data_IF_394668901678
#
_entry.id   IF_394668901678
#
_cell.length_a   1.000
_cell.length_b   1.000
_cell.length_c   1.000
_cell.angle_alpha   90.00
_cell.angle_beta   90.00
_cell.angle_gamma   90.00
#
_symmetry.space_group_name_H-M   'P 1'
#
loop_
_entity.id
_entity.type
_entity.pdbx_description
1 polymer ?
#
# COMPACT_ATOMS: atom_id res chain seq x y z
N UNK A 1 48.71 -4.33 10.10
CA UNK A 1 46.63 -4.29 11.00
C UNK A 1 45.92 -3.18 10.65
N UNK A 2 45.35 -3.76 9.14
CA UNK A 2 44.48 -2.81 9.14
C UNK A 2 42.91 -3.25 9.69
N UNK A 3 42.51 -2.29 10.66
CA UNK A 3 41.18 -2.94 11.32
C UNK A 3 40.26 -2.55 10.89
N UNK A 4 39.20 -3.29 9.91
CA UNK A 4 38.09 -3.74 9.49
C UNK A 4 37.49 -2.68 10.23
N UNK A 5 36.57 -2.50 9.73
CA UNK A 5 35.06 -1.77 10.25
C UNK A 5 33.82 -1.74 10.57
N UNK A 6 32.93 -1.74 11.66
CA UNK A 6 31.41 -2.67 11.44
C UNK A 6 31.17 -2.35 9.92
N UNK A 7 31.23 -1.43 9.15
CA UNK A 7 30.98 -0.93 8.52
C UNK A 7 31.50 -0.93 7.34
N UNK A 8 32.91 -1.63 7.10
CA UNK A 8 32.82 -2.14 5.77
C UNK A 8 32.64 -3.97 5.63
N UNK A 9 32.29 -4.71 6.86
CA UNK A 9 31.68 -5.62 6.45
C UNK A 9 30.17 -5.80 6.02
N UNK A 10 29.42 -4.52 6.35
CA UNK A 10 28.52 -4.36 5.82
C UNK A 10 28.53 -4.23 4.34
N UNK A 11 29.29 -3.84 3.59
CA UNK A 11 29.78 -3.11 2.35
C UNK A 11 29.96 -4.40 1.44
N UNK A 12 30.75 -4.87 1.89
CA UNK A 12 30.93 -6.73 1.52
C UNK A 12 30.32 -7.79 1.20
N UNK A 13 28.79 -7.52 1.92
CA UNK A 13 27.91 -8.54 2.10
C UNK A 13 26.95 -8.59 0.80
N UNK A 14 26.83 -7.23 0.44
CA UNK A 14 25.93 -7.24 -0.60
C UNK A 14 26.55 -6.42 -2.36
N UNK A 15 28.24 -6.66 -2.45
CA UNK A 15 28.62 -6.89 -3.74
C UNK A 15 29.72 -5.42 -3.81
N UNK A 16 29.84 -4.89 -2.93
CA UNK A 16 30.70 -3.38 -3.36
C UNK A 16 30.13 -2.65 -4.33
N UNK A 17 29.01 -2.35 -4.63
CA UNK A 17 27.65 -1.05 -4.56
C UNK A 17 27.22 -0.81 -3.72
N UNK A 18 28.32 0.61 -3.26
CA UNK A 18 27.60 1.44 -2.15
C UNK A 18 26.56 1.96 -2.41
N UNK A 19 25.39 0.95 -2.49
CA UNK A 19 23.68 1.30 -3.52
C UNK A 19 22.62 0.87 -2.23
N UNK A 20 22.81 2.00 -0.57
CA UNK A 20 21.78 2.05 -0.04
C UNK A 20 20.36 2.67 -0.66
N UNK A 21 19.45 1.72 -0.67
CA UNK A 21 18.01 2.14 -1.01
C UNK A 21 17.67 2.82 -2.33
N UNK A 22 18.06 3.16 -3.52
CA UNK A 22 17.81 4.16 -4.71
C UNK A 22 18.97 4.13 -5.49
N UNK A 23 18.67 3.48 -6.85
CA UNK A 23 19.98 3.70 -7.81
C UNK A 23 19.46 5.70 -8.12
N UNK A 24 20.64 6.21 -8.88
CA UNK A 24 20.68 7.68 -9.27
C UNK A 24 19.26 8.27 -10.21
N UNK A 25 18.40 7.76 -10.18
CA UNK A 25 17.56 8.07 -11.28
C UNK A 25 15.96 8.36 -10.93
N UNK A 26 16.31 9.41 -10.18
CA UNK A 26 15.07 10.14 -9.53
C UNK A 26 13.88 10.25 -10.58
N UNK A 27 14.36 10.26 -11.52
CA UNK A 27 13.77 11.65 -12.68
C UNK A 27 12.36 10.42 -13.96
N UNK A 28 12.81 9.36 -14.13
CA UNK A 28 11.60 8.24 -14.50
C UNK A 28 11.02 7.20 -14.24
N UNK A 29 10.48 7.50 -13.15
CA UNK A 29 10.08 5.80 -12.24
C UNK A 29 9.88 4.40 -13.15
N UNK A 30 9.29 4.46 -14.29
CA UNK A 30 9.24 3.32 -15.56
C UNK A 30 10.35 3.01 -16.35
N UNK A 31 11.81 3.73 -15.62
CA UNK A 31 12.46 3.50 -16.82
C UNK A 31 12.99 2.21 -16.91
N UNK A 32 13.16 1.53 -18.56
CA UNK A 32 13.85 -0.14 -18.40
C UNK A 32 12.89 -0.86 -18.44
N UNK A 33 11.23 -0.61 -17.99
CA UNK A 33 10.13 -1.72 -18.55
C UNK A 33 9.43 -1.36 -19.73
N UNK A 34 8.96 -2.29 -20.11
CA UNK A 34 8.33 -2.41 -21.51
C UNK A 34 6.99 -2.08 -20.72
N UNK A 35 6.59 -0.67 -21.47
CA UNK A 35 5.31 -0.13 -21.28
C UNK A 35 4.05 -0.16 -22.18
N UNK A 36 4.19 -1.04 -22.78
CA UNK A 36 3.49 -1.48 -23.65
C UNK A 36 2.22 -2.16 -22.95
N UNK A 37 0.43 -1.46 -23.25
CA UNK A 37 -0.51 -1.99 -22.86
C UNK A 37 -0.66 -3.09 -23.64
N UNK A 38 -1.03 -4.39 -22.65
CA UNK A 38 -1.44 -5.42 -23.61
C UNK A 38 -2.57 -5.68 -24.49
N UNK A 39 -2.77 -6.40 -26.18
CA UNK A 39 -3.71 -6.52 -26.56
C UNK A 39 -4.80 -7.00 -25.98
N UNK A 40 -5.77 -5.89 -26.78
CA UNK A 40 -7.56 -6.40 -25.77
C UNK A 40 -7.94 -5.75 -24.58
N UNK A 41 -6.72 -5.31 -23.85
CA UNK A 41 -7.15 -4.17 -22.80
C UNK A 41 -6.92 -3.00 -22.59
N UNK A 42 -8.01 -2.22 -21.76
CA UNK A 42 -8.90 -1.29 -22.22
C UNK A 42 -7.88 -0.16 -21.37
N UNK A 43 -7.38 0.54 -21.68
CA UNK A 43 -6.18 1.86 -20.88
C UNK A 43 -7.19 2.79 -20.09
N UNK A 44 -8.42 2.49 -19.82
CA UNK A 44 -9.07 3.82 -18.57
C UNK A 44 -9.08 2.50 -17.77
N UNK A 45 -9.51 0.90 -17.67
CA UNK A 45 -9.56 -0.13 -17.13
C UNK A 45 -8.11 -0.17 -16.15
N UNK A 46 -7.20 -0.51 -17.21
CA UNK A 46 -5.72 -0.67 -16.81
C UNK A 46 -5.23 0.72 -15.39
N UNK A 47 -5.22 1.91 -16.09
CA UNK A 47 -5.16 2.99 -15.09
C UNK A 47 -5.78 3.03 -13.92
N UNK A 48 -7.51 2.82 -14.13
CA UNK A 48 -8.16 2.70 -12.74
C UNK A 48 -7.92 1.60 -12.11
N UNK A 49 -6.97 0.19 -12.60
CA UNK A 49 -6.87 -0.42 -11.27
C UNK A 49 -5.27 -0.11 -11.19
N UNK A 50 -4.63 0.14 -11.50
CA UNK A 50 -3.70 0.71 -11.21
C UNK A 50 -3.60 2.22 -10.04
N UNK A 51 -4.77 3.29 -10.11
CA UNK A 51 -5.14 3.69 -9.03
C UNK A 51 -5.49 3.13 -8.33
N UNK A 52 -6.73 2.10 -8.21
CA UNK A 52 -6.40 1.13 -7.08
C UNK A 52 -5.66 0.72 -5.92
N UNK A 53 -4.53 0.14 -6.63
CA UNK A 53 -3.45 -0.12 -6.31
C UNK A 53 -2.02 0.67 -5.53
N UNK A 54 -1.96 1.86 -5.90
CA UNK A 54 -1.76 3.03 -6.22
C UNK A 54 -1.96 4.26 -4.68
N UNK A 55 -3.18 3.72 -4.84
CA UNK A 55 -3.82 4.78 -3.83
C UNK A 55 -4.35 3.77 -2.52
N UNK A 56 -3.82 2.47 -2.51
CA UNK A 56 -4.37 2.22 -1.20
C UNK A 56 -2.72 2.19 -0.54
N UNK A 57 -2.12 2.16 -1.21
CA UNK A 57 -0.25 1.87 -0.88
C UNK A 57 -0.02 3.86 -0.52
N UNK A 58 -0.37 4.67 -0.83
CA UNK A 58 0.01 6.19 -1.20
C UNK A 58 -1.09 6.55 0.22
N UNK A 59 -2.08 5.68 0.52
CA UNK A 59 -3.15 6.52 2.19
C UNK A 59 -2.50 5.57 3.45
N UNK A 60 -2.15 4.12 3.30
CA UNK A 60 -1.51 4.27 4.20
C UNK A 60 -0.07 4.20 4.69
N UNK A 61 0.98 4.49 3.27
CA UNK A 61 2.13 5.26 3.91
C UNK A 61 1.82 6.48 4.69
N UNK A 62 0.57 7.66 3.94
CA UNK A 62 0.66 8.51 4.77
C UNK A 62 0.39 8.33 6.16
N UNK A 63 -0.83 7.26 6.46
CA UNK A 63 -1.02 7.09 7.79
C UNK A 63 -0.25 6.38 8.86
N UNK A 64 0.90 5.69 8.27
CA UNK A 64 2.08 5.28 8.89
C UNK A 64 2.91 6.47 9.23
N UNK A 65 3.08 7.71 8.38
CA UNK A 65 3.79 8.37 8.11
C UNK A 65 4.00 9.03 9.73
N UNK A 66 2.45 9.56 10.06
CA UNK A 66 1.80 9.85 11.22
C UNK A 66 2.52 9.28 12.39
N UNK A 67 2.97 8.44 12.57
CA UNK A 67 3.83 7.44 13.57
C UNK A 67 5.21 8.26 13.74
N UNK A 68 5.87 8.86 12.58
CA UNK A 68 7.04 9.23 12.80
C UNK A 68 6.96 10.05 13.59
N UNK A 69 8.04 10.34 15.23
CA UNK A 69 8.10 11.11 16.36
C UNK A 69 6.74 10.96 17.18
N UNK A 70 6.38 9.59 17.45
CA UNK A 70 5.30 9.14 17.65
C UNK A 70 5.04 7.45 18.03
N UNK A 71 5.76 6.80 17.37
CA UNK A 71 6.56 5.50 18.00
C UNK A 71 6.71 5.35 19.43
N UNK A 72 6.35 4.39 20.14
CA UNK A 72 6.35 3.61 20.87
C UNK A 72 7.80 3.45 21.49
N UNK A 73 8.81 3.46 20.67
CA UNK A 73 10.08 2.91 20.19
C UNK A 73 11.24 3.10 19.20
N UNK A 74 12.03 3.80 19.16
CA UNK A 74 12.81 4.11 17.67
C UNK A 74 12.89 3.09 16.82
N UNK A 75 13.17 1.96 17.25
CA UNK A 75 13.39 1.20 16.55
C UNK A 75 12.35 0.58 15.57
N UNK A 76 10.58 0.71 16.45
CA UNK A 76 9.56 0.70 15.56
C UNK A 76 9.06 2.15 14.75
N UNK A 77 9.62 3.02 15.07
CA UNK A 77 9.50 4.25 14.23
C UNK A 77 10.34 4.21 12.97
N UNK A 78 11.34 3.63 12.85
CA UNK A 78 12.81 3.21 11.92
C UNK A 78 11.46 2.10 11.18
N UNK A 79 11.15 0.73 11.78
CA UNK A 79 10.05 -0.07 11.21
C UNK A 79 9.23 0.77 10.47
N UNK A 80 8.39 1.24 10.78
CA UNK A 80 7.00 1.82 10.36
C UNK A 80 7.58 3.00 9.09
N UNK A 81 8.35 3.67 9.36
CA UNK A 81 8.67 4.37 8.51
C UNK A 81 9.36 3.93 7.47
N UNK A 82 10.65 2.60 7.40
CA UNK A 82 10.91 1.93 6.57
C UNK A 82 9.07 1.23 5.52
N UNK A 83 8.33 0.52 6.13
CA UNK A 83 7.22 0.45 5.66
C UNK A 83 6.48 1.38 4.78
N UNK A 84 6.57 2.53 5.47
CA UNK A 84 5.94 3.74 4.77
C UNK A 84 6.50 4.48 3.16
N UNK A 85 7.70 3.94 3.23
CA UNK A 85 9.04 4.69 2.44
C UNK A 85 9.03 3.23 1.14
N UNK A 86 8.44 2.24 1.39
CA UNK A 86 8.25 1.10 0.02
C UNK A 86 6.73 1.04 -0.21
N UNK A 87 6.14 1.74 0.42
CA UNK A 87 5.00 1.71 0.51
C UNK A 87 4.71 2.62 -1.20
N UNK A 88 5.37 3.90 -0.05
CA UNK A 88 5.62 5.44 -1.23
C UNK A 88 6.14 4.80 -2.81
N UNK A 89 7.09 4.16 -2.84
CA UNK A 89 7.62 3.94 -3.75
C UNK A 89 7.05 2.84 -4.25
N UNK A 90 5.66 2.11 -3.98
CA UNK A 90 4.94 1.33 -5.18
C UNK A 90 3.84 2.19 -5.46
N UNK A 91 3.73 3.28 -4.37
CA UNK A 91 2.63 4.25 -5.03
C UNK A 91 2.74 4.88 -6.38
N UNK A 92 4.36 5.46 -6.20
CA UNK A 92 4.77 6.50 -7.26
C UNK A 92 4.53 4.95 -8.50
N UNK A 93 5.27 3.93 -8.85
CA UNK A 93 4.98 3.32 -9.79
C UNK A 93 3.98 3.12 -10.25
N UNK A 94 3.01 2.46 -9.75
CA UNK A 94 1.45 2.70 -10.11
C UNK A 94 0.81 4.09 -10.62
N UNK A 95 1.06 4.84 -9.83
CA UNK A 95 0.81 6.10 -10.11
C UNK A 95 1.28 6.49 -11.71
N UNK A 96 2.58 6.53 -11.53
CA UNK A 96 2.91 6.58 -12.81
C UNK A 96 3.03 5.57 -14.14
N UNK A 97 2.00 4.83 -13.96
CA UNK A 97 1.48 3.47 -14.16
C UNK A 97 -0.20 4.18 -15.33
N UNK A 98 -0.83 4.61 -14.19
CA UNK A 98 -2.03 5.00 -14.43
C UNK A 98 -1.98 6.59 -15.19
N UNK A 99 -0.84 7.14 -14.87
CA UNK A 99 -0.59 8.61 -15.57
C UNK A 99 -0.35 8.39 -17.49
N UNK A 100 0.98 6.92 -17.40
CA UNK A 100 1.52 6.36 -18.99
C UNK A 100 0.12 6.23 -19.50
N UNK A 101 -1.05 5.93 -19.34
CA UNK A 101 -2.01 5.42 -19.98
C UNK A 101 -3.25 6.60 -19.91
N UNK A 102 -2.70 7.55 -19.87
CA UNK A 102 -3.82 8.83 -19.64
C UNK A 102 -4.97 8.93 -18.95
N UNK A 103 -4.76 8.45 -17.70
CA UNK A 103 -5.39 8.27 -16.40
C UNK A 103 -5.41 9.22 -15.48
N UNK A 104 -5.71 10.57 -15.40
CA UNK A 104 -5.10 11.85 -14.54
C UNK A 104 -6.36 12.13 -13.98
N UNK A 105 -7.24 12.36 -14.74
CA UNK A 105 -8.73 12.77 -13.93
C UNK A 105 -8.91 14.32 -13.98
N UNK A 106 -9.38 14.97 -13.22
CA UNK A 106 -8.94 16.36 -12.90
C UNK A 106 -7.73 16.81 -12.25
N UNK A 107 -6.98 15.76 -11.60
CA UNK A 107 -6.11 16.32 -11.19
C UNK A 107 -4.67 17.02 -12.37
N UNK A 108 -4.78 16.62 -13.74
CA UNK A 108 -4.24 16.82 -14.57
C UNK A 108 -4.61 19.08 -15.09
N UNK A 109 -5.71 18.95 -15.21
CA UNK A 109 -6.76 20.27 -15.25
C UNK A 109 -6.11 21.30 -13.74
N UNK A 110 -5.38 20.70 -12.93
CA UNK A 110 -4.94 21.66 -11.62
C UNK A 110 -3.65 21.67 -11.62
N UNK A 111 -2.31 20.62 -11.80
CA UNK A 111 -1.27 20.68 -12.05
C UNK A 111 -0.77 21.30 -12.87
N UNK A 112 0.32 21.83 -12.78
CA UNK A 112 0.99 22.51 -14.45
C UNK A 112 1.50 21.57 -15.09
N UNK A 113 2.02 21.64 -16.43
CA UNK A 113 2.34 20.97 -17.08
C UNK A 113 3.43 20.18 -16.57
N UNK A 114 4.83 21.21 -15.89
CA UNK A 114 6.17 20.62 -15.51
C UNK A 114 5.78 19.48 -14.43
N UNK A 115 4.50 19.42 -13.54
CA UNK A 115 4.17 18.26 -12.51
C UNK A 115 4.29 16.43 -12.72
N UNK A 116 5.17 15.94 -12.66
CA UNK A 116 5.00 14.27 -13.41
C UNK A 116 3.40 14.14 -12.75
N UNK A 117 2.91 13.42 -13.39
CA UNK A 117 1.82 12.84 -13.78
C UNK A 117 1.65 11.78 -12.51
N UNK A 118 2.58 11.10 -11.84
CA UNK A 118 2.17 10.58 -10.91
C UNK A 118 2.05 11.74 -9.42
N UNK A 119 2.66 12.42 -9.59
CA UNK A 119 2.74 13.87 -8.41
C UNK A 119 1.23 14.57 -8.86
N UNK A 120 0.51 14.83 -10.07
CA UNK A 120 -0.36 15.20 -10.50
C UNK A 120 -1.43 14.36 -9.81
N UNK A 121 -1.12 13.46 -10.08
CA UNK A 121 -2.61 12.16 -9.52
C UNK A 121 -2.55 12.05 -7.88
N UNK A 122 -1.39 12.03 -7.24
CA UNK A 122 -1.32 12.62 -5.76
C UNK A 122 -1.70 13.73 -4.97
N UNK A 123 -1.33 14.23 -5.47
CA UNK A 123 -1.79 16.08 -5.13
C UNK A 123 -3.05 16.72 -5.16
N UNK A 124 -3.49 16.51 -6.19
CA UNK A 124 -4.33 17.40 -7.31
C UNK A 124 -5.70 16.49 -7.45
N UNK A 125 -5.61 14.84 -7.21
CA UNK A 125 -7.31 14.78 -6.93
C UNK A 125 -8.07 14.73 -5.70
N UNK A 126 -9.04 15.16 -6.01
CA UNK A 126 -10.01 15.04 -4.83
C UNK A 126 -10.60 13.83 -4.60
N UNK A 127 -11.03 13.72 -3.11
CA UNK A 127 -11.24 12.52 -2.34
C UNK A 127 -12.36 11.51 -3.26
N UNK A 128 -13.06 12.07 -4.44
CA UNK A 128 -13.88 11.32 -5.34
C UNK A 128 -13.32 10.81 -6.35
N UNK A 129 -11.71 10.67 -6.78
CA UNK A 129 -11.06 10.39 -7.14
C UNK A 129 -9.65 9.98 -6.84
N UNK A 130 -9.95 8.98 -5.47
CA UNK A 130 -9.27 8.03 -4.52
C UNK A 130 -10.16 7.23 -4.73
N UNK A 131 -9.16 5.66 -4.77
CA UNK A 131 -10.00 4.45 -4.94
C UNK A 131 -9.09 3.58 -4.06
N UNK A 132 -8.72 4.36 -2.79
CA UNK A 132 -8.33 3.13 -2.21
C UNK A 132 -9.45 2.41 -0.95
N UNK A 133 -9.00 1.66 -0.39
CA UNK A 133 -9.95 0.97 0.74
C UNK A 133 -10.06 1.30 1.81
N UNK A 134 -11.39 1.28 2.46
CA UNK A 134 -11.65 2.00 3.71
C UNK A 134 -10.79 1.41 4.55
N UNK A 135 -10.28 0.03 4.51
CA UNK A 135 -8.91 -0.23 5.33
C UNK A 135 -7.53 0.39 5.51
N UNK A 136 -7.19 0.90 4.10
CA UNK A 136 -6.32 2.13 4.00
C UNK A 136 -6.63 3.63 4.41
N UNK A 137 -7.57 3.80 4.67
CA UNK A 137 -7.77 4.94 4.68
C UNK A 137 -8.37 5.26 6.33
N UNK A 138 -8.66 4.37 7.11
CA UNK A 138 -8.88 4.28 8.59
C UNK A 138 -8.05 5.53 9.30
N UNK A 139 -8.47 5.62 10.36
CA UNK A 139 -7.52 6.13 11.33
C UNK A 139 -6.62 4.91 11.99
N UNK A 140 -5.53 5.33 12.59
CA UNK A 140 -4.08 4.39 13.24
C UNK A 140 -4.62 4.02 14.67
N UNK A 141 -5.71 4.84 15.46
CA UNK A 141 -5.99 4.23 16.22
C UNK A 141 -4.61 4.16 17.29
N UNK A 142 -4.87 3.39 18.03
CA UNK A 142 -3.30 3.00 19.18
C UNK A 142 -2.67 1.50 18.23
N UNK A 143 -1.35 2.04 19.16
CA UNK A 143 -0.35 1.00 18.04
C UNK A 143 -1.18 -0.72 17.92
N UNK A 144 -1.81 -0.94 18.77
CA UNK A 144 -2.38 -2.21 18.30
C UNK A 144 -3.20 -2.46 17.07
N UNK A 145 -4.10 -1.57 17.59
CA UNK A 145 -5.01 -1.02 16.16
C UNK A 145 -4.07 -1.29 14.89
N UNK A 146 -3.29 -0.14 14.59
CA UNK A 146 -2.21 -0.05 13.64
C UNK A 146 -1.60 -0.90 13.44
N UNK A 147 -0.93 -2.23 14.20
CA UNK A 147 -0.51 -3.28 14.01
C UNK A 147 -1.83 -4.18 13.16
N UNK A 148 -2.59 -4.82 13.70
CA UNK A 148 -3.68 -4.98 13.13
C UNK A 148 -3.99 -5.03 11.91
N UNK A 149 -4.19 -3.56 11.65
CA UNK A 149 -4.40 -2.63 10.28
C UNK A 149 -3.46 -3.22 9.45
N UNK A 150 -2.32 -3.00 9.34
CA UNK A 150 -1.04 -3.59 9.16
C UNK A 150 -0.72 -4.82 8.52
N UNK A 151 -0.95 -5.58 9.34
CA UNK A 151 -1.51 -7.79 8.87
C UNK A 151 -2.11 -7.30 7.99
N UNK A 152 -3.40 -6.67 7.93
CA UNK A 152 -4.51 -6.91 7.54
C UNK A 152 -4.32 -6.44 5.69
N UNK A 153 -3.83 -5.42 5.82
CA UNK A 153 -3.17 -4.77 4.65
C UNK A 153 -2.42 -5.39 3.57
N UNK A 154 -1.07 -6.02 4.63
CA UNK A 154 0.22 -6.35 3.90
C UNK A 154 -0.17 -8.13 3.60
N UNK A 155 -1.27 -8.78 4.19
CA UNK A 155 -1.49 -10.10 4.21
C UNK A 155 -2.20 -9.97 2.27
N UNK A 156 -3.03 -8.87 2.13
CA UNK A 156 -3.80 -8.83 0.90
C UNK A 156 -3.07 -8.61 -0.26
N UNK A 157 -2.08 -7.90 0.01
CA UNK A 157 -1.68 -6.92 -0.89
C UNK A 157 -0.16 -7.86 -1.23
N UNK A 158 0.25 -8.72 -0.04
CA UNK A 158 0.88 -9.50 -0.78
C UNK A 158 0.41 -10.46 -1.48
N UNK A 159 -1.14 -11.27 -1.27
CA UNK A 159 -1.59 -12.47 -2.09
C UNK A 159 -1.90 -11.68 -2.98
N UNK A 160 -2.39 -10.72 -3.25
CA UNK A 160 -2.52 -10.10 -4.63
C UNK A 160 -1.13 -9.98 -5.47
N UNK A 161 -0.48 -8.98 -5.04
CA UNK A 161 0.72 -8.67 -5.50
C UNK A 161 1.74 -10.09 -5.89
N UNK A 162 1.49 -11.55 -5.45
CA UNK A 162 1.99 -12.75 -5.57
C UNK A 162 1.30 -13.21 -6.69
N UNK A 163 0.55 -12.77 -7.23
CA UNK A 163 -0.29 -13.30 -8.88
C UNK A 163 0.10 -12.48 -9.64
N UNK A 164 -0.24 -11.57 -9.13
CA UNK A 164 0.00 -10.29 -10.17
C UNK A 164 1.62 -9.96 -11.00
N UNK A 165 2.73 -10.90 -10.31
CA UNK A 165 3.47 -11.14 -11.01
C UNK A 165 3.48 -12.03 -12.37
N UNK A 166 2.25 -12.47 -12.75
CA UNK A 166 2.10 -13.61 -13.72
C UNK A 166 0.91 -12.30 -14.56
N UNK A 167 1.13 -11.16 -14.46
CA UNK A 167 0.19 -10.52 -15.02
C UNK A 167 0.43 -10.28 -16.84
N UNK A 168 0.06 -9.92 -17.57
CA UNK A 168 -0.21 -9.60 -18.95
C UNK A 168 0.68 -8.59 -19.04
N UNK A 169 0.30 -7.39 -17.74
CA UNK A 169 1.20 -6.15 -18.00
C UNK A 169 2.06 -6.26 -17.50
N UNK A 170 3.28 -6.05 -18.32
CA UNK A 170 4.49 -5.95 -17.62
C UNK A 170 5.11 -4.73 -16.96
N UNK A 171 4.58 -4.33 -16.99
CA UNK A 171 5.02 -2.91 -15.54
C UNK A 171 3.89 -3.60 -14.42
N UNK A 172 2.95 -4.03 -14.24
CA UNK A 172 2.23 -4.52 -12.79
C UNK A 172 2.82 -5.41 -12.33
N UNK A 173 3.60 -6.62 -13.45
CA UNK A 173 4.57 -7.88 -13.36
C UNK A 173 5.60 -7.13 -12.47
N UNK A 174 5.96 -6.27 -13.39
CA UNK A 174 7.79 -5.81 -12.61
C UNK A 174 7.10 -5.37 -11.98
N UNK A 175 6.64 -4.50 -11.09
CA UNK A 175 6.15 -3.58 -9.66
C UNK A 175 5.96 -4.92 -8.77
N UNK A 176 5.19 -5.95 -9.17
CA UNK A 176 4.32 -6.84 -8.18
C UNK A 176 6.27 -7.76 -8.05
N UNK A 177 6.65 -8.07 -8.91
CA UNK A 177 7.80 -8.82 -8.65
C UNK A 177 9.20 -8.24 -7.06
N UNK A 178 9.01 -7.09 -7.55
CA UNK A 178 9.84 -6.11 -6.32
C UNK A 178 8.80 -5.86 -5.18
N UNK A 179 7.80 -5.76 -5.55
CA UNK A 179 6.82 -5.56 -4.24
C UNK A 179 6.31 -6.99 -3.28
N UNK A 180 6.61 -8.00 -3.99
CA UNK A 180 6.36 -9.03 -3.32
C UNK A 180 7.40 -8.99 -1.91
N UNK A 181 8.56 -9.04 -2.29
CA UNK A 181 9.24 -8.97 -1.24
C UNK A 181 9.23 -7.97 0.45
N UNK A 182 8.87 -6.57 -0.30
CA UNK A 182 8.89 -5.90 0.43
C UNK A 182 7.10 -5.94 1.22
N UNK A 183 6.48 -6.67 0.67
CA UNK A 183 4.98 -6.66 1.31
C UNK A 183 5.13 -8.00 2.44
N UNK A 184 6.25 -9.10 2.61
CA UNK A 184 6.17 -10.00 2.96
C UNK A 184 7.28 -9.77 3.98
N UNK A 185 8.11 -9.20 4.66
CA UNK A 185 8.66 -7.89 5.34
C UNK A 185 7.36 -7.17 6.12
N UNK A 186 6.91 -6.47 5.99
CA UNK A 186 6.01 -5.95 6.12
C UNK A 186 4.23 -6.60 7.04
N UNK A 187 4.20 -7.89 6.34
CA UNK A 187 3.07 -8.82 6.81
C UNK A 187 4.11 -9.53 8.00
N UNK A 188 5.09 -9.38 7.91
CA UNK A 188 6.12 -10.78 9.29
C UNK A 188 6.36 -9.50 10.74
N UNK A 189 6.56 -8.24 10.26
CA UNK A 189 6.70 -7.27 11.05
C UNK A 189 5.41 -7.41 11.58
N UNK A 190 4.25 -7.02 11.00
CA UNK A 190 3.01 -6.86 11.88
C UNK A 190 2.79 -8.26 13.02
N UNK A 191 2.93 -9.41 12.00
CA UNK A 191 2.26 -10.57 12.51
C UNK A 191 3.43 -10.77 13.98
N UNK A 192 4.45 -10.33 14.09
CA UNK A 192 5.37 -10.12 15.17
C UNK A 192 4.80 -9.43 16.42
N UNK A 193 4.62 -8.31 15.78
CA UNK A 193 4.22 -7.53 16.89
C UNK A 193 2.46 -7.95 17.18
N UNK A 194 1.48 -8.04 16.44
CA UNK A 194 -0.07 -8.62 16.68
C UNK A 194 0.19 -9.91 17.91
N UNK A 195 1.43 -10.99 17.45
CA UNK A 195 1.82 -12.18 18.40
C UNK A 195 2.40 -11.52 19.64
N UNK A 196 2.60 -10.36 20.05
CA UNK A 196 4.09 -10.09 21.31
C UNK A 196 2.57 -9.54 21.84
N UNK A 197 1.86 -8.06 21.41
CA UNK A 197 0.90 -7.78 22.01
C UNK A 197 -0.37 -8.67 22.63
N UNK A 198 -0.94 -9.47 21.52
CA UNK A 198 -2.32 -10.42 22.05
C UNK A 198 -1.33 -11.38 23.44
N UNK A 199 -0.48 -12.00 22.97
CA UNK A 199 0.17 -13.18 24.25
C UNK A 199 0.99 -12.67 25.04
N UNK A 200 1.19 -11.06 25.10
CA UNK A 200 1.87 -10.41 26.29
C UNK A 200 0.74 -9.99 27.48
N UNK A 201 1.13 -8.81 28.19
CA UNK A 201 0.61 -8.34 29.20
C UNK A 201 -1.15 -8.54 28.70
N UNK A 202 -2.20 -8.59 29.51
CA UNK A 202 -3.64 -8.29 30.20
C UNK A 202 -3.97 -7.20 29.17
N UNK A 203 -2.89 -5.99 29.76
CA UNK A 203 -3.18 -4.54 28.91
C UNK A 203 -3.22 -4.65 27.54
N UNK A 204 -2.08 -5.33 26.80
CA UNK A 204 -1.55 -5.23 25.55
C UNK A 204 -2.40 -6.16 24.70
N UNK A 205 -2.94 -7.37 25.20
CA UNK A 205 -4.32 -8.46 24.62
C UNK A 205 -4.99 -7.48 24.56
N UNK A 206 -6.06 -6.77 25.47
CA UNK A 206 -6.67 -6.07 25.88
C UNK A 206 -7.00 -5.32 24.10
N UNK A 207 -5.99 -4.01 24.05
CA UNK A 207 -5.48 -3.07 23.44
C UNK A 207 -5.58 -3.70 21.78
N UNK A 208 -4.91 -4.93 21.67
CA UNK A 208 -4.66 -5.96 20.46
C UNK A 208 -5.88 -6.03 19.84
N UNK A 209 -7.01 -6.93 20.61
CA UNK A 209 -8.44 -7.34 20.62
C UNK A 209 -9.28 -6.17 20.50
N UNK A 210 -8.96 -5.11 20.86
CA UNK A 210 -9.47 -4.09 20.09
C UNK A 210 -9.53 -3.60 18.95
N UNK A 211 -8.47 -3.34 18.67
CA UNK A 211 -7.48 -3.32 17.51
C UNK A 211 -8.40 -4.47 16.43
N UNK A 212 -8.29 -5.58 16.70
CA UNK A 212 -9.16 -6.89 16.21
C UNK A 212 -10.25 -6.47 15.50
N UNK A 213 -11.33 -5.99 16.62
CA UNK A 213 -12.64 -5.62 16.69
C UNK A 213 -12.85 -4.31 15.60
N UNK A 214 -12.05 -3.28 15.79
CA UNK A 214 -12.08 -2.24 15.26
C UNK A 214 -11.80 -2.43 13.48
N UNK A 215 -10.76 -2.97 13.33
CA UNK A 215 -10.05 -3.45 12.00
C UNK A 215 -10.72 -4.33 11.11
N UNK A 216 -11.83 -5.25 11.96
CA UNK A 216 -12.68 -6.47 11.02
C UNK A 216 -13.24 -6.31 10.06
N UNK A 217 -14.32 -5.22 10.62
CA UNK A 217 -15.63 -4.55 9.87
C UNK A 217 -15.09 -4.03 8.28
N UNK A 218 -13.81 -3.37 7.98
CA UNK A 218 -13.10 -2.84 7.29
C UNK A 218 -13.00 -4.14 6.27
N UNK A 219 -12.76 -5.57 6.37
CA UNK A 219 -12.44 -6.24 5.11
C UNK A 219 -13.77 -6.85 4.30
N UNK A 220 -15.03 -6.02 4.79
CA UNK A 220 -16.17 -6.50 4.58
C UNK A 220 -16.11 -6.51 2.81
N UNK A 221 -15.84 -5.12 1.90
CA UNK A 221 -15.50 -4.90 0.88
C UNK A 221 -14.17 -5.13 0.03
N UNK A 222 -13.38 -5.75 0.47
CA UNK A 222 -11.42 -6.01 -0.11
C UNK A 222 -12.06 -7.14 -0.61
N UNK A 223 -12.74 -8.26 -0.60
CA UNK A 223 -13.05 -9.66 -1.17
C UNK A 223 -13.81 -9.78 -2.64
N UNK A 224 -15.01 -7.99 -2.82
CA UNK A 224 -16.16 -7.64 -3.76
C UNK A 224 -15.25 -7.37 -4.68
N UNK A 225 -15.24 -7.58 -5.89
CA UNK A 225 -14.79 -7.31 -7.44
C UNK A 225 -15.66 -6.28 -7.70
N UNK A 226 -14.62 -5.24 -8.37
CA UNK A 226 -15.53 -3.98 -9.28
C UNK A 226 -15.81 -4.74 -10.55
N UNK A 227 -15.97 -3.69 -11.54
CA UNK A 227 -16.43 -4.20 -12.71
C UNK A 227 -15.32 -4.31 -14.06
N UNK A 228 -14.40 -3.76 -13.20
CA UNK A 228 -13.13 -2.90 -13.78
C UNK A 228 -12.04 -4.09 -12.80
N UNK A 229 -11.66 -4.41 -12.08
CA UNK A 229 -11.23 -5.87 -11.89
C UNK A 229 -11.67 -7.28 -12.61
N UNK A 230 -12.96 -7.40 -12.54
CA UNK A 230 -13.48 -8.30 -13.46
C UNK A 230 -13.35 -8.68 -14.62
N UNK A 231 -13.42 -7.60 -15.17
CA UNK A 231 -12.63 -7.16 -16.48
C UNK A 231 -11.55 -7.49 -17.07
N UNK A 232 -10.68 -7.01 -16.06
CA UNK A 232 -9.36 -6.86 -16.32
C UNK A 232 -8.66 -8.66 -15.49
N UNK A 233 -9.25 -9.29 -14.74
CA UNK A 233 -8.74 -10.24 -14.21
C UNK A 233 -9.15 -11.26 -15.32
N UNK A 234 -10.55 -11.24 -16.14
CA UNK A 234 -10.62 -11.84 -17.24
C UNK A 234 -9.53 -11.94 -18.35
N UNK A 235 -9.09 -10.98 -18.88
CA UNK A 235 -8.09 -10.66 -19.93
C UNK A 235 -6.70 -10.98 -18.80
N UNK A 236 -6.54 -11.28 -17.80
CA UNK A 236 -5.19 -11.90 -17.15
C UNK A 236 -4.39 -10.60 -16.84
N UNK A 237 -4.63 -9.44 -16.53
CA UNK A 237 -3.69 -8.29 -16.43
C UNK A 237 -4.10 -7.72 -14.93
N UNK A 238 -5.13 -8.21 -13.87
CA UNK A 238 -5.76 -8.10 -12.85
C UNK A 238 -5.87 -9.26 -12.05
N UNK A 239 -5.99 -9.45 -10.40
CA UNK A 239 -6.68 -10.30 -9.57
C UNK A 239 -7.96 -10.16 -9.78
N UNK A 240 -8.77 -11.18 -9.24
CA UNK A 240 -10.06 -11.15 -8.72
C UNK A 240 -9.78 -11.14 -7.18
N UNK A 241 -10.06 -9.85 -6.57
CA UNK A 241 -9.77 -10.43 -5.26
C UNK A 241 -10.51 -11.00 -4.44
N UNK A 242 -11.51 -11.95 -4.81
CA UNK A 242 -12.13 -13.14 -4.73
C UNK A 242 -11.65 -14.66 -4.37
N UNK A 243 -10.57 -14.51 -5.69
CA UNK A 243 -9.45 -15.55 -5.39
C UNK A 243 -8.38 -15.39 -4.32
N UNK A 244 -8.00 -14.49 -3.61
CA UNK A 244 -6.96 -14.07 -2.33
C UNK A 244 -7.86 -14.18 -0.76
N UNK A 245 -9.60 -14.61 -1.05
CA UNK A 245 -9.77 -14.42 -0.05
C UNK A 245 -10.00 -15.44 1.03
N UNK A 246 -9.43 -16.79 0.77
CA UNK A 246 -9.43 -18.00 1.34
C UNK A 246 -8.10 -17.89 2.04
N UNK A 247 -7.27 -17.28 1.33
CA UNK A 247 -5.61 -17.39 1.46
C UNK A 247 -5.41 -16.41 2.64
N UNK A 248 -5.82 -15.07 2.55
CA UNK A 248 -5.63 -14.47 3.34
C UNK A 248 -6.71 -14.54 4.70
N UNK A 249 -7.66 -14.87 4.72
CA UNK A 249 -8.36 -15.63 5.89
C UNK A 249 -7.34 -16.76 6.67
N UNK A 250 -7.29 -17.45 6.46
CA UNK A 250 -6.21 -18.79 6.57
C UNK A 250 -4.98 -17.77 7.92
N UNK A 251 -4.37 -17.11 6.99
CA UNK A 251 -3.38 -16.06 7.51
C UNK A 251 -3.87 -15.27 8.56
N UNK A 252 -4.61 -14.45 8.54
CA UNK A 252 -5.46 -14.01 9.63
C UNK A 252 -5.56 -14.64 10.60
N UNK A 253 -6.40 -15.73 10.52
CA UNK A 253 -7.36 -16.31 11.86
C UNK A 253 -5.67 -17.46 12.22
N UNK A 254 -4.85 -17.59 11.55
CA UNK A 254 -3.56 -18.64 11.97
C UNK A 254 -2.58 -17.24 13.18
N UNK A 255 -2.78 -16.03 12.69
CA UNK A 255 -1.78 -15.16 13.24
C UNK A 255 -2.48 -15.06 14.51
N UNK A 256 -4.28 -14.62 14.55
CA UNK A 256 -4.56 -14.36 16.05
C UNK A 256 -5.09 -15.46 16.67
N UNK A 257 -5.20 -16.74 16.06
CA UNK A 257 -5.32 -17.78 16.66
C UNK A 257 -4.17 -17.97 18.24
N UNK A 258 -2.47 -17.84 17.00
CA UNK A 258 -1.35 -17.88 17.76
C UNK A 258 -0.95 -16.84 18.77
N UNK A 259 -1.74 -15.63 18.60
CA UNK A 259 -1.84 -14.86 19.31
C UNK A 259 -2.71 -14.55 20.79
N UNK A 260 -3.31 -15.57 20.69
CA UNK A 260 -4.63 -15.64 21.86
C UNK A 260 -5.38 -14.76 21.67
N UNK A 261 -5.81 -14.11 20.62
CA UNK A 261 -6.60 -13.23 20.15
C UNK A 261 -8.05 -14.04 19.42
N UNK A 262 -9.37 -13.35 19.75
CA UNK A 262 -10.27 -13.81 19.54
C UNK A 262 -10.55 -13.88 17.83
N UNK A 263 -10.71 -14.52 17.22
CA UNK A 263 -11.11 -14.60 15.77
C UNK A 263 -12.47 -13.94 15.16
N UNK A 264 -13.62 -12.67 14.96
CA UNK A 264 -14.29 -12.73 15.23
C UNK A 264 -15.06 -13.07 13.80
N UNK A 265 -15.89 -13.38 13.52
CA UNK A 265 -17.15 -13.69 12.67
C UNK A 265 -16.49 -12.88 11.32
N UNK A 266 -15.91 -13.75 10.40
CA UNK A 266 -16.36 -12.74 8.57
C UNK A 266 -17.41 -11.89 8.38
N UNK A 267 -16.92 -10.63 8.02
CA UNK A 267 -18.12 -9.71 8.08
C UNK A 267 -19.03 -10.16 6.65
N UNK A 268 -20.12 -9.62 6.46
CA UNK A 268 -20.75 -10.26 5.10
C UNK A 268 -19.85 -8.98 3.95
N UNK A 269 -20.19 -9.99 3.02
CA UNK A 269 -19.50 -8.78 1.83
C UNK A 269 -20.54 -7.72 1.72
N UNK A 270 -19.96 -6.64 1.53
CA UNK A 270 -20.25 -5.42 1.10
C UNK A 270 -19.99 -5.30 -0.02
N UNK A 271 -20.54 -3.94 -1.02
CA UNK A 271 -20.18 -3.68 -2.33
C UNK A 271 -18.53 -2.32 -2.36
N UNK A 272 -17.53 -2.36 -2.86
CA UNK A 272 -16.11 -1.83 -2.61
C UNK A 272 -16.82 -0.32 -3.00
N UNK A 273 -16.50 0.72 -1.69
CA UNK A 273 -17.52 1.87 -1.94
C UNK A 273 -16.12 2.85 -2.16
N UNK A 274 -14.71 2.50 -1.33
CA UNK A 274 -13.97 3.18 -1.76
C UNK A 274 -13.46 3.15 -2.67
N UNK A 275 -13.60 2.08 -3.37
CA UNK A 275 -13.18 1.46 -4.96
C UNK A 275 -13.63 2.16 -5.65
N UNK A 276 -15.01 3.03 -5.69
CA UNK A 276 -15.78 3.67 -6.24
C UNK A 276 -15.74 4.89 -5.88
N UNK A 277 -14.59 5.58 -5.04
CA UNK A 277 -14.79 7.23 -5.00
C UNK A 277 -15.40 7.49 -3.72
N UNK A 278 -16.10 7.07 -3.17
CA UNK A 278 -17.11 6.92 -1.95
C UNK A 278 -16.57 6.54 -0.81
N UNK A 279 -15.84 7.94 0.21
CA UNK A 279 -14.95 7.80 1.12
C UNK A 279 -15.62 8.81 2.34
N UNK A 280 -14.97 8.45 3.49
CA UNK A 280 -15.91 8.73 4.86
C UNK A 280 -14.34 10.19 5.08
N UNK A 281 -15.02 10.76 5.81
CA UNK A 281 -14.38 12.22 6.24
C UNK A 281 -12.86 12.38 6.30
N UNK A 282 -12.38 11.03 7.07
CA UNK A 282 -11.24 10.74 7.82
C UNK A 282 -9.99 10.38 6.33
N UNK A 283 -10.62 10.40 5.38
CA UNK A 283 -9.72 10.34 3.76
C UNK A 283 -9.82 11.72 3.53
N UNK A 284 -10.65 12.48 3.71
CA UNK A 284 -10.62 14.02 3.19
C UNK A 284 -9.50 15.12 4.00
N UNK A 285 -9.92 14.60 5.39
CA UNK A 285 -8.65 15.57 6.59
C UNK A 285 -6.75 14.98 6.42
N UNK A 286 -7.17 13.55 5.67
CA UNK A 286 -5.63 13.15 5.58
C UNK A 286 -4.93 13.88 4.62
N UNK A 287 -6.19 13.92 3.63
CA UNK A 287 -5.67 14.71 2.06
C UNK A 287 -5.40 16.09 1.85
N UNK A 288 -5.84 16.66 2.93
CA UNK A 288 -5.50 18.13 3.48
C UNK A 288 -4.26 18.23 3.86
N UNK A 289 -3.97 17.60 4.61
CA UNK A 289 -2.21 17.74 5.43
C UNK A 289 -1.40 16.95 4.29
N UNK A 290 -1.90 15.56 3.16
CA UNK A 290 -0.86 15.19 2.33
C UNK A 290 -0.61 16.42 1.51
N UNK A 291 -1.79 16.87 0.53
CA UNK A 291 -1.97 17.69 -1.00
C UNK A 291 -1.74 19.52 -0.58
N UNK A 292 -1.83 20.03 0.88
CA UNK A 292 -1.90 21.50 1.12
C UNK A 292 -0.99 22.38 0.57
N UNK A 293 0.51 21.95 0.70
CA UNK A 293 1.34 22.75 0.58
C UNK A 293 1.50 22.87 -1.67
N UNK A 294 1.25 21.50 -1.98
CA UNK A 294 1.28 21.49 -3.35
C UNK A 294 0.47 22.43 -3.78
N UNK A 295 -0.95 22.18 -3.27
CA UNK A 295 -2.20 23.25 -4.10
C UNK A 295 -1.87 24.58 -3.91
N UNK A 296 -1.16 25.22 -2.68
CA UNK A 296 -1.05 26.40 -2.24
C UNK A 296 -0.03 27.09 -3.26
N UNK A 297 1.05 25.68 -4.16
CA UNK A 297 1.94 26.07 -5.09
C UNK A 297 1.77 25.30 -6.37
N UNK A 298 1.06 25.67 -6.93
CA UNK A 298 0.49 24.38 -8.34
C UNK A 298 1.93 24.32 -8.93
N UNK A 299 2.41 25.36 -9.46
CA UNK A 299 3.51 25.59 -10.29
C UNK A 299 4.90 25.25 -9.97
N UNK A 300 5.02 24.86 -8.26
CA UNK A 300 6.49 24.59 -7.68
C UNK A 300 7.10 23.39 -8.20
N UNK A 301 8.50 23.34 -8.01
CA UNK A 301 9.33 22.33 -8.58
C UNK A 301 10.20 21.91 -7.70
N UNK A 302 10.12 20.59 -7.31
CA UNK A 302 10.71 20.33 -5.68
C UNK A 302 12.10 18.99 -6.38
#
# INVERSE_FOLDING_TARGET
MHEETVYDALDHAHGGEGHWAFGTGFDEPLAGVDTTVPDGVDHADLGTYCLMLGDDALVLAQRLTQWVTAAPELEEEVAIANVALDLLGQARLLLARAGSVDVLGRSRERASASIPDEDALAYFRDADEFRCTALSAADNGDFGQTMVRLLVAATVRLAVFARLRDSRDPVLAAIAAKGVHELTYHRDHAARWVLRLGDGTAESSRRAQAGVDAVWPLLADLFTATDVERRLAAAGVAVDPADVRAEVHDVLTTVLDRATLRVPPWPADAPPRGRLGEHGPELVALLETLQGLARQHPAATW
#
